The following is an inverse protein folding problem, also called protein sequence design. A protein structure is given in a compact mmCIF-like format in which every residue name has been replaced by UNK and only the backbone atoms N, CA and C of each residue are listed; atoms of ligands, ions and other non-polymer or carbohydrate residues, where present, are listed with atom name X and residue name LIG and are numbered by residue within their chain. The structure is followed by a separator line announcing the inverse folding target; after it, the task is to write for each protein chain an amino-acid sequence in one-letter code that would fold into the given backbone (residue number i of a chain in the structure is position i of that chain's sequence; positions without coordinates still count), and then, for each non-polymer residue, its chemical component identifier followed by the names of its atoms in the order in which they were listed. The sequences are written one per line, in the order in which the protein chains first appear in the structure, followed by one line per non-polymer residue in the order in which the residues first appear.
data_IF_534002285923
#
_entry.id   IF_534002285923
#
_cell.length_a   1.000
_cell.length_b   1.000
_cell.length_c   1.000
_cell.angle_alpha   90.00
_cell.angle_beta   90.00
_cell.angle_gamma   90.00
#
_symmetry.space_group_name_H-M   'P 1'
#
loop_
_entity.id
_entity.type
_entity.pdbx_description
1 polymer ?
#
# COMPACT_ATOMS: atom_id res chain seq x y z
N UNK A 1 -17.41 -7.74 -37.64
CA UNK A 1 -16.57 -8.06 -36.28
C UNK A 1 -15.89 -9.28 -36.40
N UNK A 2 -14.80 -9.58 -35.95
CA UNK A 2 -14.61 -10.83 -35.84
C UNK A 2 -14.56 -11.58 -34.58
N UNK A 3 -15.72 -12.53 -34.30
CA UNK A 3 -15.96 -12.83 -32.91
C UNK A 3 -14.89 -13.10 -32.44
N UNK A 4 -14.47 -13.37 -31.14
CA UNK A 4 -13.23 -13.43 -29.95
C UNK A 4 -13.65 -14.71 -30.03
N UNK A 5 -14.51 -15.51 -29.73
CA UNK A 5 -14.92 -17.00 -30.05
C UNK A 5 -14.35 -17.97 -30.98
N UNK A 6 -14.96 -17.06 -32.61
CA UNK A 6 -14.99 -17.52 -33.70
C UNK A 6 -13.53 -17.53 -34.64
N UNK A 7 -12.55 -16.59 -34.00
CA UNK A 7 -11.63 -16.01 -34.97
C UNK A 7 -10.05 -16.64 -34.07
N UNK A 8 -9.98 -17.77 -33.25
CA UNK A 8 -8.83 -18.62 -32.65
C UNK A 8 -8.13 -17.54 -31.95
N UNK A 9 -8.40 -16.09 -31.48
CA UNK A 9 -7.68 -15.35 -30.96
C UNK A 9 -7.19 -15.93 -29.46
N UNK A 10 -8.11 -16.37 -28.97
CA UNK A 10 -7.46 -17.31 -27.45
C UNK A 10 -6.51 -18.23 -27.50
N UNK A 11 -6.72 -19.22 -28.53
CA UNK A 11 -5.71 -20.36 -29.35
C UNK A 11 -4.23 -19.77 -29.63
N UNK A 12 -4.17 -18.46 -30.35
CA UNK A 12 -3.25 -17.91 -30.70
C UNK A 12 -2.69 -17.39 -29.11
N UNK A 13 -3.44 -16.62 -27.92
CA UNK A 13 -2.45 -15.92 -27.49
C UNK A 13 -1.79 -17.44 -25.99
N UNK A 14 -2.79 -18.73 -25.91
CA UNK A 14 -2.07 -19.93 -25.17
C UNK A 14 -1.44 -20.67 -25.74
N UNK A 15 -0.85 -20.30 -26.98
CA UNK A 15 0.26 -21.18 -28.14
C UNK A 15 1.73 -20.01 -27.47
N UNK A 16 1.04 -18.88 -26.91
CA UNK A 16 2.73 -18.13 -26.52
C UNK A 16 2.79 -17.80 -24.87
N UNK A 17 1.57 -18.18 -24.52
CA UNK A 17 1.32 -17.97 -22.76
C UNK A 17 2.04 -19.25 -22.43
N UNK A 18 2.94 -19.77 -20.99
CA UNK A 18 3.89 -20.60 -20.46
C UNK A 18 2.49 -21.99 -20.43
N UNK A 19 2.81 -23.10 -20.49
CA UNK A 19 1.70 -24.02 -20.25
C UNK A 19 1.12 -24.03 -18.92
N UNK A 20 2.26 -23.65 -18.26
CA UNK A 20 1.11 -23.31 -16.29
C UNK A 20 0.73 -22.20 -16.20
N UNK A 21 0.19 -21.29 -16.73
CA UNK A 21 -0.09 -20.04 -16.65
C UNK A 21 -1.74 -20.05 -16.93
N UNK A 22 -2.75 -20.15 -15.75
CA UNK A 22 -3.89 -20.29 -16.13
C UNK A 22 -4.21 -18.79 -15.92
N UNK A 23 -5.65 -18.56 -16.58
CA UNK A 23 -6.09 -17.27 -16.58
C UNK A 23 -6.55 -16.27 -15.30
N UNK A 24 -5.76 -15.18 -14.72
CA UNK A 24 -5.75 -14.78 -13.32
C UNK A 24 -7.34 -14.66 -12.76
N UNK A 25 -8.16 -14.46 -13.81
CA UNK A 25 -9.54 -13.87 -13.20
C UNK A 25 -10.79 -14.62 -14.31
N UNK A 26 -11.76 -14.99 -13.63
CA UNK A 26 -12.75 -15.78 -13.95
C UNK A 26 -13.88 -15.12 -14.55
N UNK A 27 -14.14 -14.04 -13.62
CA UNK A 27 -15.35 -13.20 -14.22
C UNK A 27 -14.80 -11.53 -13.68
N UNK A 28 -15.66 -10.92 -14.21
CA UNK A 28 -15.46 -9.39 -14.74
C UNK A 28 -15.97 -8.89 -13.17
N UNK A 29 -16.62 -8.91 -12.71
CA UNK A 29 -16.81 -8.80 -10.89
C UNK A 29 -15.36 -8.68 -9.98
N UNK A 30 -14.37 -10.21 -10.26
CA UNK A 30 -13.60 -10.20 -9.60
C UNK A 30 -12.57 -9.74 -10.01
N UNK A 31 -12.61 -9.17 -11.38
CA UNK A 31 -11.09 -8.34 -11.91
C UNK A 31 -11.71 -6.88 -11.55
N UNK A 32 -12.56 -6.40 -11.57
CA UNK A 32 -12.85 -5.09 -11.48
C UNK A 32 -12.59 -5.21 -9.99
N UNK A 33 -12.62 -6.05 -9.15
CA UNK A 33 -12.53 -5.45 -7.17
C UNK A 33 -10.89 -5.66 -6.90
N UNK A 34 -10.66 -6.57 -7.92
CA UNK A 34 -8.77 -6.23 -7.88
C UNK A 34 -8.36 -5.08 -8.50
N UNK A 35 -8.80 -4.60 -9.38
CA UNK A 35 -8.29 -3.31 -10.37
C UNK A 35 -8.83 -2.37 -9.12
N UNK A 36 -10.01 -1.99 -8.39
CA UNK A 36 -10.06 -1.19 -7.73
C UNK A 36 -8.79 -1.07 -6.80
N UNK A 37 -8.84 -2.18 -5.72
CA UNK A 37 -7.59 -2.32 -4.58
C UNK A 37 -6.37 -1.67 -5.16
N UNK A 38 -6.10 -2.42 -6.02
CA UNK A 38 -4.52 -2.41 -6.61
C UNK A 38 -4.07 -0.60 -7.33
N UNK A 39 -5.66 -0.03 -7.86
CA UNK A 39 -5.84 0.78 -8.01
C UNK A 39 -5.71 2.39 -7.08
N UNK A 40 -6.10 1.62 -5.73
CA UNK A 40 -6.01 2.04 -4.78
C UNK A 40 -4.80 2.55 -3.96
N UNK A 41 -4.01 1.00 -3.93
CA UNK A 41 -2.44 1.63 -3.75
C UNK A 41 -1.65 1.98 -4.33
N UNK A 42 -2.07 2.08 -5.33
CA UNK A 42 -0.96 2.90 -6.48
C UNK A 42 -1.73 4.69 -5.86
N UNK A 43 -2.87 5.22 -6.20
CA UNK A 43 -2.88 6.51 -5.90
C UNK A 43 -2.56 6.58 -4.06
N UNK A 44 -2.49 5.80 -3.37
CA UNK A 44 -1.93 6.22 -2.09
C UNK A 44 -0.16 6.67 -2.15
N UNK A 45 0.43 5.65 -2.92
CA UNK A 45 1.67 5.84 -3.08
C UNK A 45 1.93 7.11 -4.33
N UNK A 46 0.82 7.50 -5.11
CA UNK A 46 0.89 8.71 -5.93
C UNK A 46 0.80 9.98 -4.77
N UNK A 47 -0.11 9.79 -4.36
CA UNK A 47 -0.41 10.87 -3.26
C UNK A 47 0.63 11.30 -2.34
N UNK A 48 1.51 10.12 -1.92
CA UNK A 48 2.88 9.89 -0.93
C UNK A 48 3.86 11.05 -1.58
N UNK A 49 3.94 10.15 -2.84
CA UNK A 49 5.23 11.07 -3.60
C UNK A 49 5.22 12.35 -3.52
N UNK A 50 3.94 12.41 -4.30
CA UNK A 50 3.30 14.00 -4.32
C UNK A 50 3.64 15.43 -2.75
N UNK A 51 3.19 14.40 -2.00
CA UNK A 51 3.40 15.45 -0.15
C UNK A 51 4.97 15.48 -0.89
N UNK A 52 5.76 14.48 -1.00
CA UNK A 52 7.10 14.99 -0.69
C UNK A 52 7.51 16.00 -1.82
N UNK A 53 7.53 15.67 -3.12
CA UNK A 53 7.37 16.52 -4.34
C UNK A 53 7.14 18.09 -3.81
N UNK A 54 5.81 18.26 -3.48
CA UNK A 54 5.63 19.70 -2.83
C UNK A 54 6.47 20.18 -1.42
N UNK A 55 6.56 19.50 -0.39
CA UNK A 55 7.52 19.88 0.00
C UNK A 55 9.05 20.10 0.15
N UNK A 56 9.56 19.77 -1.31
CA UNK A 56 10.77 19.60 -1.78
C UNK A 56 10.96 20.88 -2.67
N UNK A 57 9.78 21.36 -3.55
CA UNK A 57 9.60 22.59 -4.15
C UNK A 57 8.85 23.88 -3.49
N UNK A 58 8.71 23.62 -2.15
CA UNK A 58 8.54 24.45 -1.47
C UNK A 58 9.70 25.03 -1.05
N UNK A 59 10.80 23.92 -0.19
CA UNK A 59 12.06 24.07 0.62
C UNK A 59 13.07 24.58 0.43
N UNK A 60 13.08 23.98 -1.47
CA UNK A 60 14.70 23.16 -1.56
C UNK A 60 15.58 22.37 -0.96
N UNK A 61 14.65 21.52 -0.35
CA UNK A 61 15.14 20.54 0.58
C UNK A 61 13.94 19.70 1.14
N UNK A 62 14.67 18.38 1.40
CA UNK A 62 13.29 17.87 2.16
C UNK A 62 13.05 18.29 3.62
N UNK A 63 11.96 18.04 4.17
CA UNK A 63 11.48 18.59 5.73
C UNK A 63 12.28 17.95 6.40
N UNK A 64 12.78 16.90 6.68
CA UNK A 64 13.59 16.24 7.74
C UNK A 64 14.80 16.40 6.93
N UNK A 65 16.22 17.22 7.73
CA UNK A 65 17.17 17.03 7.34
C UNK A 65 17.89 15.35 6.96
N UNK A 66 18.84 14.60 6.09
CA UNK A 66 19.23 13.96 6.16
C UNK A 66 19.66 12.75 7.77
N UNK A 67 20.26 13.32 8.09
CA UNK A 67 21.17 13.45 9.39
C UNK A 67 19.68 12.46 10.30
N UNK A 68 18.42 13.28 10.59
CA UNK A 68 17.70 13.07 11.27
C UNK A 68 16.76 12.18 10.91
N UNK A 69 16.44 11.86 9.91
CA UNK A 69 15.71 10.64 8.41
C UNK A 69 15.16 9.46 9.44
N UNK A 70 16.21 8.72 10.67
CA UNK A 70 15.93 7.98 10.94
C UNK A 70 15.65 8.11 12.74
N UNK A 71 15.45 9.13 13.46
CA UNK A 71 15.46 9.64 14.52
C UNK A 71 13.93 9.11 14.83
N UNK A 72 13.53 8.27 15.30
CA UNK A 72 12.58 7.76 15.70
C UNK A 72 11.88 7.61 17.60
N UNK A 73 11.10 7.80 18.00
CA UNK A 73 10.67 7.50 19.48
C UNK A 73 11.09 6.50 20.26
N UNK A 74 11.51 5.22 19.12
CA UNK A 74 11.98 3.91 19.88
C UNK A 74 13.11 3.85 20.15
N UNK A 75 14.43 5.31 19.42
CA UNK A 75 15.49 5.03 19.19
C UNK A 75 16.19 6.29 21.11
N UNK A 76 14.83 6.65 21.49
CA UNK A 76 15.41 7.68 22.78
C UNK A 76 15.49 7.09 23.48
N UNK A 77 17.15 6.98 24.56
CA UNK A 77 16.95 6.19 25.70
C UNK A 77 15.47 6.26 27.15
N UNK A 78 15.81 5.03 27.72
CA UNK A 78 14.93 5.37 28.37
C UNK A 78 13.21 5.22 27.90
N UNK A 79 13.23 4.33 26.54
CA UNK A 79 11.67 4.38 25.64
C UNK A 79 11.88 3.13 26.02
N UNK A 80 11.91 2.39 27.22
CA UNK A 80 11.19 1.05 28.20
C UNK A 80 9.95 1.15 27.36
N UNK A 81 9.27 0.20 27.05
CA UNK A 81 7.58 -0.07 26.58
C UNK A 81 6.98 -0.32 28.16
N UNK A 82 6.44 1.32 28.10
CA UNK A 82 5.38 1.20 28.98
C UNK A 82 4.56 0.13 28.72
N UNK A 83 4.42 -0.64 29.21
CA UNK A 83 3.34 -1.76 29.44
C UNK A 83 2.08 -1.06 29.80
N UNK A 84 0.94 -1.04 29.04
CA UNK A 84 0.32 0.01 29.07
C UNK A 84 -0.45 -0.58 30.32
N UNK A 85 -0.46 1.18 31.22
CA UNK A 85 -1.13 0.91 32.63
C UNK A 85 -2.54 1.02 31.88
N UNK A 86 -2.98 -0.76 32.71
CA UNK A 86 -4.61 -0.89 32.39
C UNK A 86 -5.08 -0.47 33.68
N UNK A 87 -5.09 0.51 33.56
CA UNK A 87 -6.00 1.74 34.99
C UNK A 87 -7.43 0.64 35.22
N UNK A 88 -7.98 -0.01 35.92
CA UNK A 88 -8.70 -1.08 36.40
C UNK A 88 -9.93 0.34 36.95
N UNK A 89 -10.90 0.14 35.91
CA UNK A 89 -11.93 1.49 36.74
C UNK A 89 -12.41 0.59 38.40
N UNK A 90 -11.91 1.74 39.23
CA UNK A 90 -12.44 1.94 40.05
C UNK A 90 -11.39 1.95 41.55
N UNK A 91 -10.02 2.00 41.29
CA UNK A 91 -9.17 2.49 42.23
C UNK A 91 -9.14 4.08 41.95
N UNK A 92 -10.03 5.13 42.19
CA UNK A 92 -9.72 6.23 43.06
C UNK A 92 -10.36 6.31 44.45
N UNK A 93 -9.75 6.05 45.63
CA UNK A 93 -10.12 6.16 46.68
C UNK A 93 -8.71 6.37 47.58
N UNK A 94 -8.70 8.07 48.22
CA UNK A 94 -8.12 8.28 49.55
C UNK A 94 -6.99 8.35 49.28
N UNK A 95 -6.13 9.56 49.19
CA UNK A 95 -6.05 10.19 50.07
C UNK A 95 -5.72 11.90 49.77
#
# INVERSE_FOLDING_TARGET
MKNIATGGVLERIRRLTPPHVTAPFRTVAEWREWQLAEGQKRCEEINRLNRQLRVEKILNRSGIQPLHRKCSFAELPGAERRAAIRVKPGEIHRR
#
